data_IF_103851125364
#
_entry.id   IF_103851125364
#
_cell.length_a   1.000
_cell.length_b   1.000
_cell.length_c   1.000
_cell.angle_alpha   90.00
_cell.angle_beta   90.00
_cell.angle_gamma   90.00
#
_symmetry.space_group_name_H-M   'P 1'
#
loop_
_entity.id
_entity.type
_entity.pdbx_description
1 polymer ?
#
# COMPACT_ATOMS: atom_id res chain seq x y z
N UNK A 1 27.43 -17.74 22.48
CA UNK A 1 26.41 -17.37 22.74
C UNK A 1 26.11 -16.04 21.83
N UNK A 2 25.02 -16.33 20.38
CA UNK A 2 24.91 -15.61 19.78
C UNK A 2 23.50 -14.90 20.33
N UNK A 3 23.67 -13.53 20.42
CA UNK A 3 21.98 -12.65 21.07
C UNK A 3 21.36 -12.52 19.91
N UNK A 4 19.88 -12.83 19.87
CA UNK A 4 19.01 -12.67 19.14
C UNK A 4 19.08 -11.47 19.17
N UNK A 5 19.16 -10.50 19.49
CA UNK A 5 19.49 -8.86 19.09
C UNK A 5 20.49 -8.87 18.44
N UNK A 6 21.45 -9.25 18.85
CA UNK A 6 22.70 -8.94 17.72
C UNK A 6 22.34 -9.70 15.92
N UNK A 7 21.72 -10.50 16.13
CA UNK A 7 20.90 -10.97 14.69
C UNK A 7 20.00 -9.59 14.50
N UNK A 8 19.21 -9.39 15.02
CA UNK A 8 18.00 -8.45 14.58
C UNK A 8 18.57 -7.05 14.52
N UNK A 9 19.95 -6.86 14.90
CA UNK A 9 20.52 -5.44 14.40
C UNK A 9 20.99 -6.09 13.07
N UNK A 10 21.85 -6.86 13.19
CA UNK A 10 22.78 -7.14 11.58
C UNK A 10 21.58 -6.99 10.60
N UNK A 11 20.11 -7.82 10.55
CA UNK A 11 19.13 -7.50 9.48
C UNK A 11 18.83 -6.52 9.22
N UNK A 12 18.91 -5.45 10.39
CA UNK A 12 18.21 -4.14 10.25
C UNK A 12 18.94 -3.65 9.61
N UNK A 13 20.13 -3.47 9.75
CA UNK A 13 21.26 -2.66 8.87
C UNK A 13 21.74 -3.20 7.66
N UNK A 14 20.82 -4.72 6.92
CA UNK A 14 20.66 -5.16 6.01
C UNK A 14 19.82 -4.20 5.03
N UNK A 15 18.77 -4.58 5.93
CA UNK A 15 17.43 -3.80 4.92
C UNK A 15 17.56 -2.50 4.82
N UNK A 16 18.03 -1.68 5.86
CA UNK A 16 17.96 -0.19 5.54
C UNK A 16 19.38 0.26 4.98
N UNK A 17 20.46 -0.41 4.48
CA UNK A 17 21.62 -0.43 3.91
C UNK A 17 22.42 0.84 4.87
N UNK A 18 21.81 0.87 5.91
CA UNK A 18 22.07 2.45 6.91
C UNK A 18 22.42 2.16 8.16
N UNK A 19 23.46 2.12 8.84
CA UNK A 19 23.39 1.94 10.62
C UNK A 19 22.59 3.13 11.23
N UNK A 20 22.71 4.38 10.53
CA UNK A 20 22.02 5.46 11.22
C UNK A 20 20.91 5.13 11.08
N UNK A 21 20.02 4.62 10.04
CA UNK A 21 18.97 4.33 9.99
C UNK A 21 18.36 3.15 10.43
N UNK A 22 18.86 2.43 10.90
CA UNK A 22 19.10 1.49 11.32
C UNK A 22 18.98 1.09 13.10
N UNK A 23 19.85 2.14 13.80
CA UNK A 23 19.59 3.10 14.92
C UNK A 23 18.38 3.46 15.20
N UNK A 24 18.05 4.48 14.67
CA UNK A 24 16.98 4.93 14.76
C UNK A 24 15.80 4.20 14.83
N UNK A 25 15.74 3.20 13.99
CA UNK A 25 14.66 2.32 13.83
C UNK A 25 14.65 1.44 14.83
N UNK A 26 15.72 0.75 15.63
CA UNK A 26 15.65 0.27 17.39
C UNK A 26 16.00 0.90 18.16
N UNK A 27 15.47 2.25 18.16
CA UNK A 27 16.13 3.15 19.26
C UNK A 27 17.31 3.13 20.00
N UNK A 28 18.49 2.72 18.83
CA UNK A 28 19.60 2.67 19.84
C UNK A 28 20.60 3.79 18.95
N UNK A 29 21.47 4.16 19.64
CA UNK A 29 22.94 4.68 18.48
C UNK A 29 23.62 3.94 17.79
N UNK A 30 23.63 4.54 16.69
CA UNK A 30 25.05 4.42 15.48
C UNK A 30 26.17 4.13 16.55
N UNK A 31 26.50 4.01 17.35
CA UNK A 31 27.40 3.69 18.02
C UNK A 31 27.29 2.20 18.78
N UNK A 32 26.29 1.62 19.23
CA UNK A 32 25.63 0.57 19.68
C UNK A 32 25.66 -0.32 18.70
N UNK A 33 24.89 -0.20 17.42
CA UNK A 33 24.47 -0.83 16.40
C UNK A 33 26.04 -1.40 15.38
N UNK A 34 26.91 -0.13 15.50
CA UNK A 34 28.38 -0.58 14.88
C UNK A 34 28.81 -1.38 15.94
N UNK A 35 29.16 -1.26 17.40
CA UNK A 35 29.54 -2.33 17.77
C UNK A 35 29.17 -3.87 17.86
N UNK A 36 27.73 -3.35 17.94
CA UNK A 36 27.15 -5.24 18.24
C UNK A 36 27.76 -5.44 16.73
N UNK A 37 27.57 -4.88 15.49
CA UNK A 37 27.85 -5.63 14.37
C UNK A 37 29.29 -5.88 14.34
N UNK A 38 30.36 -4.82 14.77
CA UNK A 38 31.65 -5.69 14.89
C UNK A 38 32.05 -6.89 15.75
N UNK A 39 31.19 -6.93 17.08
CA UNK A 39 31.63 -8.07 17.40
C UNK A 39 30.88 -9.25 16.93
N UNK A 40 29.73 -9.46 16.23
CA UNK A 40 29.05 -10.43 16.07
C UNK A 40 30.07 -11.00 14.25
N UNK A 41 30.63 -9.78 13.71
CA UNK A 41 31.44 -10.47 13.05
C UNK A 41 33.18 -10.87 13.55
N UNK A 42 33.46 -10.56 14.28
CA UNK A 42 34.43 -10.98 15.71
C UNK A 42 33.95 -12.96 15.94
N UNK A 43 32.84 -12.49 16.10
CA UNK A 43 32.30 -14.30 16.81
C UNK A 43 32.50 -15.05 16.03
N UNK A 44 31.75 -14.48 14.63
CA UNK A 44 31.69 -15.22 12.94
C UNK A 44 33.11 -15.72 12.31
N UNK A 45 34.00 -15.14 12.97
CA UNK A 45 35.73 -14.67 12.08
C UNK A 45 36.04 -13.97 10.75
N UNK A 46 34.83 -13.84 10.29
CA UNK A 46 34.23 -13.39 8.82
C UNK A 46 33.33 -12.06 9.11
N UNK A 47 33.91 -11.58 8.04
CA UNK A 47 33.37 -9.56 7.97
C UNK A 47 31.83 -10.34 6.90
N UNK A 48 30.51 -9.92 7.72
CA UNK A 48 29.65 -9.76 6.88
C UNK A 48 28.76 -8.46 5.81
N UNK A 49 29.70 -7.50 6.41
CA UNK A 49 29.45 -5.92 5.78
C UNK A 49 30.52 -5.78 4.79
N UNK A 50 30.29 -4.63 3.69
CA UNK A 50 30.91 -3.81 3.42
C UNK A 50 30.89 -2.55 3.89
N UNK A 51 31.48 -2.25 4.00
CA UNK A 51 31.63 -0.91 4.71
C UNK A 51 32.18 0.45 3.48
N UNK A 52 31.20 1.22 2.95
CA UNK A 52 31.85 2.69 1.96
C UNK A 52 31.50 3.35 3.09
N UNK A 53 31.78 4.71 3.01
CA UNK A 53 31.30 6.11 3.71
C UNK A 53 29.98 6.25 2.79
N UNK A 54 29.31 5.71 1.50
CA UNK A 54 28.26 6.06 0.75
C UNK A 54 26.94 4.90 1.08
N UNK A 55 27.52 3.44 1.31
CA UNK A 55 26.78 2.21 1.22
C UNK A 55 27.20 1.19 1.79
N UNK A 56 26.01 0.40 2.99
CA UNK A 56 26.83 -0.41 3.62
C UNK A 56 25.68 -1.82 2.67
N UNK A 57 26.61 -2.71 2.18
CA UNK A 57 26.16 -3.78 1.31
C UNK A 57 26.72 -5.10 1.95
N UNK A 58 25.68 -6.07 2.13
CA UNK A 58 26.42 -7.46 2.58
C UNK A 58 27.47 -7.83 1.71
N UNK A 59 28.38 -8.86 2.37
CA UNK A 59 29.06 -9.32 1.57
C UNK A 59 28.45 -11.07 1.15
N UNK A 60 29.25 -11.88 0.63
CA UNK A 60 29.09 -12.91 0.53
C UNK A 60 27.99 -13.90 1.36
N UNK A 61 29.30 -14.11 2.46
CA UNK A 61 28.99 -14.32 4.14
C UNK A 61 27.75 -13.98 4.60
N UNK A 62 27.57 -12.49 4.56
CA UNK A 62 26.54 -11.21 4.91
C UNK A 62 25.55 -11.93 4.48
N UNK A 63 25.25 -12.07 3.02
CA UNK A 63 24.40 -12.66 2.32
C UNK A 63 23.27 -14.07 2.49
N UNK A 64 24.30 -15.08 3.04
CA UNK A 64 24.35 -16.58 3.51
C UNK A 64 23.31 -16.16 4.92
N UNK A 65 24.38 -15.24 5.67
CA UNK A 65 23.67 -15.38 7.29
C UNK A 65 22.34 -14.77 7.30
N UNK A 66 22.42 -13.63 6.78
CA UNK A 66 21.30 -12.96 6.38
C UNK A 66 19.99 -13.41 6.07
N UNK A 67 19.94 -14.69 5.11
CA UNK A 67 19.06 -15.32 4.63
C UNK A 67 18.75 -16.47 5.92
N UNK A 68 19.53 -16.73 6.20
CA UNK A 68 19.51 -18.06 7.74
C UNK A 68 18.86 -17.03 8.69
N UNK A 69 19.67 -16.04 9.06
CA UNK A 69 18.80 -14.96 10.41
C UNK A 69 17.17 -14.74 10.20
N UNK A 70 16.67 -14.25 8.88
CA UNK A 70 15.22 -13.97 8.54
C UNK A 70 14.81 -15.36 8.64
N UNK A 71 15.27 -16.25 8.22
CA UNK A 71 14.22 -17.57 8.52
C UNK A 71 14.03 -17.98 10.14
N UNK A 72 15.00 -17.35 10.99
CA UNK A 72 15.47 -18.30 11.96
C UNK A 72 14.05 -16.90 12.70
N UNK A 73 14.47 -15.92 12.73
CA UNK A 73 13.53 -14.29 13.19
C UNK A 73 11.75 -14.34 12.91
N UNK A 74 11.90 -15.32 11.38
CA UNK A 74 10.27 -15.45 11.10
C UNK A 74 9.54 -16.53 11.86
N UNK A 75 10.99 -17.80 12.20
CA UNK A 75 10.03 -19.14 13.40
C UNK A 75 9.67 -18.56 14.57
N UNK A 76 11.02 -17.55 15.06
CA UNK A 76 10.34 -17.10 16.54
C UNK A 76 9.19 -16.57 16.30
N UNK A 77 8.78 -15.44 15.47
CA UNK A 77 7.88 -14.73 15.19
C UNK A 77 6.75 -15.63 15.18
N UNK A 78 6.50 -16.61 14.32
CA UNK A 78 5.74 -17.60 13.83
C UNK A 78 5.54 -18.41 15.42
N UNK A 79 6.50 -18.90 15.97
CA UNK A 79 5.89 -19.16 17.31
C UNK A 79 5.31 -18.30 18.33
N UNK A 80 5.22 -16.94 18.22
CA UNK A 80 4.80 -16.34 19.25
C UNK A 80 3.43 -15.61 19.07
N UNK A 81 3.25 -16.13 17.47
CA UNK A 81 1.71 -15.72 16.99
C UNK A 81 0.89 -17.11 17.46
N UNK A 82 1.53 -18.05 17.67
CA UNK A 82 0.92 -19.51 18.49
C UNK A 82 0.55 -19.45 19.79
N UNK A 83 1.78 -18.59 20.24
CA UNK A 83 1.53 -18.49 21.62
C UNK A 83 0.32 -17.64 22.33
N UNK A 84 -0.08 -16.42 20.95
CA UNK A 84 -0.71 -15.64 20.91
C UNK A 84 -1.86 -16.16 20.47
N UNK A 85 -2.11 -16.81 19.94
CA UNK A 85 -3.73 -17.53 19.49
C UNK A 85 -4.26 -18.13 20.70
N UNK A 86 -2.89 -18.54 21.41
CA UNK A 86 -3.62 -19.45 22.99
C UNK A 86 -3.86 -18.78 23.63
N UNK A 87 -3.82 -17.35 24.25
CA UNK A 87 -4.03 -16.14 25.04
C UNK A 87 -5.83 -16.05 24.44
N UNK A 88 -6.36 -15.84 25.99
CA UNK A 88 -7.79 -15.39 25.85
C UNK A 88 -8.46 -13.87 25.20
N UNK A 89 -7.07 -13.37 24.69
CA UNK A 89 -7.52 -11.89 23.98
C UNK A 89 -6.31 -11.51 23.41
N UNK A 90 -6.71 -10.94 22.08
CA UNK A 90 -5.99 -10.47 21.09
C UNK A 90 -5.15 -9.34 21.82
N UNK A 91 -4.13 -9.05 21.62
CA UNK A 91 -3.25 -7.73 21.88
C UNK A 91 -2.42 -7.44 21.06
N UNK A 92 -1.93 -6.42 21.16
CA UNK A 92 -0.52 -5.53 20.49
C UNK A 92 -0.74 -4.68 18.93
N UNK A 93 0.27 -4.63 18.43
CA UNK A 93 0.58 -3.39 17.90
C UNK A 93 -0.08 -4.30 16.04
N UNK A 94 -1.34 -3.48 15.42
CA UNK A 94 -0.71 -3.47 14.29
C UNK A 94 -0.68 -2.58 13.12
N UNK A 95 0.27 -2.81 12.05
CA UNK A 95 0.95 -1.53 11.23
C UNK A 95 -0.18 -1.63 10.65
N UNK A 96 -0.36 -0.55 9.99
CA UNK A 96 -1.11 -0.98 8.51
C UNK A 96 -0.87 0.29 7.54
N UNK A 97 -0.85 0.47 6.29
CA UNK A 97 -0.72 0.91 4.71
C UNK A 97 -2.21 1.22 4.22
N UNK A 98 -2.54 2.50 3.95
CA UNK A 98 -3.69 2.47 2.32
C UNK A 98 -3.45 3.87 1.97
N UNK A 99 -3.33 3.84 0.53
CA UNK A 99 -4.33 4.58 -0.20
C UNK A 99 -4.48 6.38 0.13
N UNK A 100 -4.43 7.14 -0.08
CA UNK A 100 -4.85 8.47 1.01
C UNK A 100 -6.37 8.36 1.69
N UNK A 101 -6.40 8.70 0.17
CA UNK A 101 -8.51 8.95 0.10
C UNK A 101 -9.04 7.87 0.78
N UNK A 102 -9.01 6.35 0.28
CA UNK A 102 -9.56 5.11 0.93
C UNK A 102 -9.45 5.45 2.24
N UNK A 103 -7.43 5.58 2.65
CA UNK A 103 -7.46 5.01 3.92
C UNK A 103 -8.15 6.11 5.46
N UNK A 104 -8.68 7.69 4.52
CA UNK A 104 -8.75 8.85 5.46
C UNK A 104 -10.31 8.38 5.21
N UNK A 105 -11.16 8.25 4.16
CA UNK A 105 -12.35 8.41 4.27
C UNK A 105 -13.55 7.15 4.74
N UNK A 106 -12.51 5.51 4.44
CA UNK A 106 -13.52 4.45 4.65
C UNK A 106 -12.91 3.78 5.74
N UNK A 107 -11.25 3.76 5.86
CA UNK A 107 -10.53 1.99 6.65
C UNK A 107 -10.60 3.24 7.92
N UNK A 108 -10.32 4.61 8.12
CA UNK A 108 -9.86 5.07 9.44
C UNK A 108 -11.41 5.11 10.35
N UNK A 109 -12.60 5.42 9.49
CA UNK A 109 -14.01 4.86 10.62
C UNK A 109 -13.32 3.87 11.24
N UNK A 110 -13.68 2.41 9.72
CA UNK A 110 -13.99 1.13 10.39
C UNK A 110 -12.64 0.96 11.26
N UNK A 111 -11.39 1.41 11.38
CA UNK A 111 -10.68 1.17 12.50
C UNK A 111 -10.66 1.66 13.71
N UNK A 112 -11.45 2.74 13.94
CA UNK A 112 -12.33 3.41 14.60
C UNK A 112 -13.10 2.34 15.72
N UNK A 113 -14.15 1.85 15.26
CA UNK A 113 -14.97 0.74 15.36
C UNK A 113 -13.93 -0.57 15.81
N UNK A 114 -13.00 -0.81 14.98
CA UNK A 114 -12.73 -1.99 15.32
C UNK A 114 -11.47 -1.77 16.70
N UNK A 115 -11.67 -0.59 17.20
CA UNK A 115 -10.84 -0.48 18.62
C UNK A 115 -11.45 -0.75 19.34
N UNK A 116 -13.07 -0.49 19.21
CA UNK A 116 -13.72 -0.27 20.26
C UNK A 116 -14.17 -2.01 20.67
N UNK A 117 -13.67 -2.76 19.87
CA UNK A 117 -14.39 -4.06 20.00
C UNK A 117 -13.20 -4.72 20.80
N UNK A 118 -12.07 -4.54 19.80
CA UNK A 118 -10.36 -4.95 20.83
C UNK A 118 -9.57 -3.80 21.45
N UNK A 119 -9.76 -3.75 22.45
CA UNK A 119 -9.12 -2.47 23.03
C UNK A 119 -8.01 -2.39 23.27
N UNK A 120 -7.37 -3.89 23.18
CA UNK A 120 -5.98 -4.34 23.84
C UNK A 120 -5.34 -4.49 22.14
N UNK A 121 -5.80 -3.85 21.23
CA UNK A 121 -5.21 -3.99 19.73
C UNK A 121 -4.87 -2.62 19.06
N UNK A 122 -3.45 -2.02 19.33
CA UNK A 122 -3.10 -1.26 18.97
C UNK A 122 -3.29 -0.57 17.36
N UNK A 123 -3.66 0.35 17.00
CA UNK A 123 -3.32 0.80 15.53
C UNK A 123 -2.51 2.03 14.89
N UNK A 124 -1.54 1.44 14.26
CA UNK A 124 -0.80 2.45 13.57
C UNK A 124 -0.98 2.41 12.27
N UNK A 125 -2.43 3.88 11.53
CA UNK A 125 -2.57 3.83 10.42
C UNK A 125 -1.41 5.20 9.61
N UNK A 126 -1.18 4.51 8.35
CA UNK A 126 -0.27 5.14 7.66
C UNK A 126 -0.73 5.06 6.35
N UNK A 127 -1.09 6.42 5.75
CA UNK A 127 -2.00 6.53 4.70
C UNK A 127 -1.27 7.08 3.27
N UNK A 128 -0.96 6.95 2.75
CA UNK A 128 -0.13 7.15 1.56
C UNK A 128 -0.36 6.44 -0.10
N UNK A 129 -0.23 7.18 -0.82
CA UNK A 129 -0.44 6.84 -2.45
C UNK A 129 1.06 6.82 -3.06
N UNK A 130 2.15 6.53 -1.98
CA UNK A 130 3.47 5.93 -2.63
C UNK A 130 3.34 4.27 -2.84
N UNK A 131 4.20 3.78 -3.24
CA UNK A 131 4.29 2.67 -3.23
C UNK A 131 5.20 2.24 -2.12
N UNK A 132 4.70 1.27 -1.03
CA UNK A 132 5.64 1.30 -0.08
C UNK A 132 6.36 0.06 -0.57
N UNK A 133 7.47 -0.33 0.29
CA UNK A 133 7.98 -1.53 0.77
C UNK A 133 7.34 -1.87 1.83
N UNK A 134 6.72 -2.88 1.63
CA UNK A 134 6.22 -3.63 3.13
C UNK A 134 7.39 -4.08 4.41
N UNK A 135 7.97 -4.16 3.55
CA UNK A 135 9.17 -5.06 4.71
C UNK A 135 9.98 -4.09 5.13
N UNK A 136 10.53 -3.39 4.50
CA UNK A 136 11.45 -2.42 4.85
C UNK A 136 10.80 -1.70 5.94
N UNK A 137 9.66 -1.29 5.14
CA UNK A 137 8.56 -0.33 7.22
C UNK A 137 7.88 -1.11 7.62
N UNK A 138 8.35 -2.13 7.84
CA UNK A 138 7.88 -3.22 8.72
C UNK A 138 5.84 -3.23 8.73
N UNK A 139 5.17 -3.15 7.98
CA UNK A 139 3.96 -3.46 7.78
C UNK A 139 3.37 -4.86 7.62
N UNK A 140 2.31 -4.43 9.32
CA UNK A 140 1.81 -5.83 8.95
C UNK A 140 0.56 -6.15 7.53
N UNK A 141 0.39 -5.10 7.18
CA UNK A 141 -1.74 -5.12 6.21
C UNK A 141 -1.00 -3.66 5.22
N UNK A 142 -1.12 -4.20 4.38
CA UNK A 142 -1.31 -3.04 3.30
C UNK A 142 -2.38 -3.08 2.43
N UNK A 143 -3.47 -2.13 2.30
CA UNK A 143 -4.84 -1.94 1.57
C UNK A 143 -4.55 -1.33 0.13
N UNK A 144 -4.36 -2.14 -0.73
CA UNK A 144 -4.52 -1.80 -2.48
C UNK A 144 -5.23 -1.72 -3.15
N UNK A 145 -5.62 -0.63 -4.25
CA UNK A 145 -6.63 -0.63 -5.38
C UNK A 145 -5.77 -0.71 -6.40
N UNK A 146 -6.51 -1.35 -7.48
CA UNK A 146 -6.00 -1.74 -9.11
C UNK A 146 -5.19 -3.04 -9.45
N UNK A 147 -4.24 -2.20 -10.08
CA UNK A 147 -3.76 -3.98 -10.64
C UNK A 147 -2.44 -3.82 -9.77
N UNK A 148 -1.97 -4.68 -9.24
CA UNK A 148 -0.81 -5.19 -8.41
C UNK A 148 0.52 -5.70 -9.31
N UNK A 149 1.49 -5.65 -9.61
CA UNK A 149 2.71 -6.47 -9.51
C UNK A 149 2.76 -7.61 -8.87
N UNK A 150 2.97 -8.55 -9.95
CA UNK A 150 3.47 -9.83 -9.09
C UNK A 150 4.44 -9.46 -8.22
N UNK A 151 4.06 -10.30 -7.10
CA UNK A 151 5.01 -9.88 -5.88
C UNK A 151 5.08 -10.90 -4.70
N UNK A 152 6.15 -11.32 -4.55
CA UNK A 152 6.00 -12.09 -3.15
C UNK A 152 4.96 -12.20 -1.82
N UNK A 153 4.13 -11.39 -2.41
CA UNK A 153 2.76 -11.33 -1.11
C UNK A 153 2.27 -12.09 -0.92
N UNK A 154 1.37 -12.19 0.11
CA UNK A 154 0.33 -12.99 0.38
C UNK A 154 -0.97 -12.05 -0.29
N UNK A 155 -1.93 -12.06 -1.42
CA UNK A 155 -2.48 -11.43 -1.52
C UNK A 155 -4.33 -11.95 -1.08
N UNK A 156 -4.77 -10.93 -0.18
CA UNK A 156 -6.14 -11.20 0.01
C UNK A 156 -7.43 -9.95 -0.60
N UNK A 157 -8.11 -10.63 -1.24
CA UNK A 157 -9.03 -9.86 -1.98
C UNK A 157 -10.39 -9.32 -1.28
N UNK A 158 -10.38 -8.40 -0.49
CA UNK A 158 -11.54 -7.66 0.23
C UNK A 158 -12.94 -7.93 -0.86
N UNK A 159 -13.25 -6.24 -1.41
CA UNK A 159 -14.09 -6.22 -1.98
C UNK A 159 -13.92 -5.51 -3.10
N UNK A 160 -14.67 -5.55 -4.40
CA UNK A 160 -14.24 -5.04 -5.95
C UNK A 160 -14.65 -3.74 -5.93
N UNK A 161 -13.66 -3.22 -6.81
CA UNK A 161 -13.29 -1.63 -6.82
C UNK A 161 -13.67 -1.91 -8.30
N UNK A 162 -14.33 -0.52 -8.70
CA UNK A 162 -14.29 -0.12 -10.19
C UNK A 162 -13.47 0.98 -10.18
N UNK A 163 -12.69 1.62 -11.52
CA UNK A 163 -11.89 2.58 -11.79
C UNK A 163 -12.65 2.99 -13.10
N UNK A 164 -13.15 4.18 -12.69
CA UNK A 164 -14.07 4.50 -13.50
C UNK A 164 -13.18 6.22 -14.26
N UNK A 165 -13.68 6.96 -15.37
CA UNK A 165 -12.77 7.97 -15.77
C UNK A 165 -14.01 9.05 -15.81
N UNK A 166 -13.92 9.87 -15.26
CA UNK A 166 -15.11 10.96 -15.05
C UNK A 166 -14.69 12.67 -15.32
N UNK A 167 -15.38 13.28 -14.93
CA UNK A 167 -15.47 15.02 -14.99
C UNK A 167 -16.55 15.75 -14.59
N UNK A 168 -16.42 16.77 -14.18
CA UNK A 168 -17.56 17.99 -14.04
C UNK A 168 -18.06 18.31 -15.17
N UNK A 169 -19.99 18.42 -14.98
CA UNK A 169 -20.52 19.26 -16.25
C UNK A 169 -19.82 20.53 -16.75
N UNK A 170 -19.37 21.36 -16.03
CA UNK A 170 -18.63 22.30 -16.29
C UNK A 170 -17.49 21.86 -17.11
N UNK A 171 -16.81 21.05 -17.02
CA UNK A 171 -15.76 20.95 -17.91
C UNK A 171 -15.96 20.05 -19.64
N UNK A 172 -17.22 19.44 -18.91
CA UNK A 172 -17.45 18.21 -20.06
C UNK A 172 -18.66 18.89 -21.16
N UNK A 173 -19.34 20.14 -20.84
CA UNK A 173 -20.18 21.04 -21.78
C UNK A 173 -19.24 21.96 -22.69
N UNK A 174 -18.17 22.21 -22.44
CA UNK A 174 -17.04 23.12 -22.92
C UNK A 174 -15.97 22.83 -23.97
N UNK A 175 -15.90 21.36 -23.76
CA UNK A 175 -14.78 20.37 -23.91
C UNK A 175 -15.07 19.83 -25.33
N UNK A 176 -13.65 19.23 -25.70
CA UNK A 176 -14.62 18.70 -27.31
C UNK A 176 -15.37 17.49 -26.60
N UNK A 177 -15.41 16.85 -27.80
CA UNK A 177 -16.18 15.21 -27.72
C UNK A 177 -15.50 14.23 -27.57
N UNK A 178 -15.92 13.40 -26.04
CA UNK A 178 -15.65 12.26 -26.04
C UNK A 178 -15.66 11.06 -26.10
N UNK A 179 -15.67 9.88 -27.54
CA UNK A 179 -15.95 8.93 -27.50
C UNK A 179 -15.10 8.09 -27.32
N UNK A 180 -14.06 7.84 -27.31
CA UNK A 180 -13.60 6.72 -27.54
C UNK A 180 -11.83 7.48 -26.49
N UNK A 181 -10.84 6.11 -25.73
CA UNK A 181 -9.90 6.89 -24.92
C UNK A 181 -9.05 7.43 -25.87
N UNK A 182 -9.26 7.43 -27.28
CA UNK A 182 -7.75 7.73 -27.57
C UNK A 182 -7.98 9.34 -28.04
N UNK A 183 -9.12 9.53 -27.62
CA UNK A 183 -9.57 11.15 -27.60
C UNK A 183 -9.57 12.35 -26.50
N UNK A 184 -8.79 11.54 -25.31
CA UNK A 184 -7.92 12.14 -24.07
C UNK A 184 -6.95 13.19 -24.65
N UNK A 185 -6.67 12.89 -25.93
CA UNK A 185 -5.36 13.63 -26.69
C UNK A 185 -5.39 15.37 -26.84
N UNK A 186 -6.67 15.13 -27.01
CA UNK A 186 -7.51 16.80 -26.78
C UNK A 186 -8.52 17.10 -25.73
N UNK A 187 -8.01 16.36 -24.64
CA UNK A 187 -8.69 16.52 -23.09
C UNK A 187 -7.47 17.51 -21.82
N UNK A 188 -7.92 17.90 -21.06
CA UNK A 188 -6.66 17.99 -20.03
C UNK A 188 -7.25 16.97 -18.84
N UNK A 189 -6.02 15.70 -19.13
CA UNK A 189 -6.47 14.92 -17.99
C UNK A 189 -5.37 15.30 -16.78
N UNK A 190 -5.80 15.34 -15.65
CA UNK A 190 -5.35 15.73 -14.49
C UNK A 190 -4.54 14.22 -13.73
N UNK A 191 -3.07 14.70 -13.60
CA UNK A 191 -1.94 13.41 -13.82
C UNK A 191 -1.84 12.96 -12.35
N UNK A 192 -1.96 12.16 -11.63
CA UNK A 192 -1.08 10.73 -10.56
C UNK A 192 -0.10 11.35 -10.92
N UNK A 193 1.20 11.76 -10.02
CA UNK A 193 1.91 11.83 -9.78
C UNK A 193 2.80 11.11 -8.60
N UNK A 194 3.46 10.17 -9.27
CA UNK A 194 4.93 9.17 -8.13
C UNK A 194 5.86 9.65 -8.51
N UNK A 195 7.02 9.65 -7.40
CA UNK A 195 8.07 9.55 -7.53
C UNK A 195 8.86 9.05 -8.95
N UNK A 196 9.49 9.77 -9.76
CA UNK A 196 10.60 8.91 -10.90
C UNK A 196 9.29 8.97 -12.15
N UNK A 197 8.05 9.31 -12.02
CA UNK A 197 6.82 9.51 -13.19
C UNK A 197 7.05 10.44 -14.11
N UNK A 198 7.32 10.16 -15.41
CA UNK A 198 7.81 10.54 -16.39
C UNK A 198 7.02 10.47 -17.63
N UNK A 199 6.26 9.49 -17.48
CA UNK A 199 5.25 9.45 -17.91
C UNK A 199 3.65 9.08 -17.69
N UNK A 200 2.33 9.36 -18.03
CA UNK A 200 1.07 9.36 -17.28
C UNK A 200 0.59 8.68 -18.69
N UNK A 201 -0.25 7.29 -18.09
CA UNK A 201 -1.16 6.48 -19.31
C UNK A 201 -1.79 5.91 -18.39
N UNK A 202 -3.35 6.14 -18.53
CA UNK A 202 -4.21 5.29 -18.22
C UNK A 202 -4.36 3.69 -18.84
N UNK A 203 -5.07 2.99 -17.96
CA UNK A 203 -5.67 1.93 -18.69
C UNK A 203 -7.05 1.75 -19.12
N UNK A 204 -7.26 1.21 -20.22
CA UNK A 204 -8.65 0.94 -20.88
C UNK A 204 -9.01 -0.19 -21.41
N UNK A 205 -10.03 -0.89 -21.22
CA UNK A 205 -10.73 -2.21 -22.06
C UNK A 205 -10.96 -1.73 -23.40
N UNK A 206 -10.25 -2.07 -24.37
CA UNK A 206 -10.56 -1.84 -25.93
C UNK A 206 -10.16 -3.12 -26.88
N UNK A 207 -11.27 -3.55 -27.39
CA UNK A 207 -11.64 -4.80 -28.21
C UNK A 207 -11.32 -6.02 -26.92
N UNK A 208 -11.62 -5.96 -25.76
CA UNK A 208 -11.40 -6.79 -25.15
C UNK A 208 -10.04 -7.33 -24.77
N UNK A 209 -8.95 -5.77 -25.12
CA UNK A 209 -8.02 -6.14 -24.17
C UNK A 209 -7.79 -4.96 -23.40
N UNK A 210 -6.91 -5.46 -22.39
CA UNK A 210 -6.42 -4.02 -21.38
C UNK A 210 -4.98 -3.13 -22.42
N UNK A 211 -5.03 -1.87 -22.36
CA UNK A 211 -4.66 -0.75 -23.20
C UNK A 211 -4.08 0.45 -22.32
N UNK A 212 -2.99 0.72 -22.31
CA UNK A 212 -2.58 1.75 -22.08
C UNK A 212 -2.39 2.74 -22.74
N UNK A 213 -3.40 4.06 -22.70
CA UNK A 213 -3.77 5.06 -23.09
C UNK A 213 -2.69 6.11 -22.86
N UNK A 214 -1.97 6.84 -23.48
CA UNK A 214 -1.06 8.65 -22.99
C UNK A 214 -2.11 9.34 -22.71
N UNK A 215 -1.66 10.04 -21.96
CA UNK A 215 -2.75 10.86 -21.31
C UNK A 215 -1.55 12.33 -21.11
N UNK A 216 -2.25 13.58 -21.18
CA UNK A 216 -1.28 14.53 -20.74
C UNK A 216 -2.15 16.01 -20.47
N UNK A 217 -1.67 16.73 -19.22
CA UNK A 217 -2.56 17.51 -18.88
C UNK A 217 -1.77 18.54 -18.27
N UNK A 218 -2.17 19.79 -17.64
CA UNK A 218 -1.26 21.02 -17.12
C UNK A 218 -1.01 20.97 -15.49
N UNK A 219 -1.93 20.05 -14.73
CA UNK A 219 -2.19 19.69 -13.75
C UNK A 219 -1.82 18.55 -13.13
N UNK A 220 -0.78 18.07 -12.22
CA UNK A 220 -0.53 16.92 -11.20
C UNK A 220 0.06 17.48 -9.71
N UNK A 221 -0.77 15.86 -9.47
CA UNK A 221 -0.69 15.81 -7.75
C UNK A 221 -0.22 14.69 -7.51
N UNK A 222 0.37 14.87 -6.15
CA UNK A 222 0.67 13.51 -5.79
C UNK A 222 -0.29 12.68 -4.75
N UNK A 223 -1.57 13.56 -5.21
CA UNK A 223 -2.73 13.39 -4.17
C UNK A 223 -3.92 12.57 -5.19
N UNK A 224 -4.76 12.05 -4.74
CA UNK A 224 -5.87 11.42 -5.77
C UNK A 224 -7.19 12.09 -5.11
N UNK A 225 -7.31 12.42 -4.16
CA UNK A 225 -8.02 13.47 -3.42
C UNK A 225 -7.82 14.99 -4.25
N UNK A 226 -6.89 15.52 -4.04
CA UNK A 226 -6.11 16.97 -4.77
C UNK A 226 -6.85 16.67 -6.46
N UNK A 227 -6.90 15.65 -6.89
CA UNK A 227 -7.02 15.54 -8.31
C UNK A 227 -8.67 15.46 -8.21
N UNK A 228 -9.56 14.92 -7.47
CA UNK A 228 -10.73 14.83 -7.47
C UNK A 228 -11.39 16.10 -7.48
N UNK A 229 -10.94 16.58 -6.28
CA UNK A 229 -11.14 18.98 -6.14
C UNK A 229 -11.35 19.32 -7.49
N UNK A 230 -10.34 18.76 -8.16
CA UNK A 230 -9.89 19.86 -9.43
C UNK A 230 -10.83 19.13 -10.22
N UNK A 231 -11.28 18.03 -10.81
CA UNK A 231 -11.96 17.67 -11.41
C UNK A 231 -13.38 18.25 -11.39
N UNK A 232 -14.23 18.29 -10.16
CA UNK A 232 -15.23 18.63 -9.54
C UNK A 232 -15.08 20.16 -9.96
N UNK A 233 -14.13 20.77 -9.85
CA UNK A 233 -13.81 22.25 -10.44
C UNK A 233 -13.59 22.67 -11.45
N UNK A 234 -13.77 21.66 -12.83
CA UNK A 234 -13.62 22.04 -13.84
C UNK A 234 -12.60 21.86 -14.52
N UNK A 235 -11.61 21.45 -14.05
CA UNK A 235 -10.11 21.21 -14.48
C UNK A 235 -9.61 20.58 -15.39
N UNK A 236 -10.51 19.27 -15.65
CA UNK A 236 -10.20 18.21 -15.97
C UNK A 236 -10.59 17.25 -16.19
N UNK A 237 -10.17 15.67 -16.57
CA UNK A 237 -10.55 14.17 -16.59
C UNK A 237 -9.49 13.93 -15.54
N UNK A 238 -10.49 12.70 -14.39
CA UNK A 238 -9.50 12.44 -13.81
C UNK A 238 -9.96 10.68 -14.10
N UNK A 239 -9.31 9.90 -13.68
CA UNK A 239 -9.10 8.34 -13.60
C UNK A 239 -8.97 7.62 -12.68
N UNK A 240 -10.25 7.34 -11.31
CA UNK A 240 -10.12 7.14 -10.38
C UNK A 240 -10.53 5.65 -9.72
N UNK A 241 -10.43 5.25 -8.77
CA UNK A 241 -11.78 4.81 -8.16
C UNK A 241 -12.83 4.95 -7.49
N UNK A 242 -13.71 3.92 -7.97
CA UNK A 242 -14.96 4.73 -7.11
C UNK A 242 -14.88 4.71 -5.69
N UNK A 243 -14.06 4.23 -5.15
CA UNK A 243 -14.06 4.09 -3.65
C UNK A 243 -13.52 5.56 -3.61
N UNK A 244 -12.46 6.02 -4.03
CA UNK A 244 -12.06 7.89 -4.00
C UNK A 244 -13.18 8.89 -4.10
N UNK A 245 -14.11 9.03 -5.22
CA UNK A 245 -14.98 9.52 -5.44
C UNK A 245 -16.48 9.11 -5.30
N UNK A 246 -16.92 7.99 -4.73
CA UNK A 246 -18.13 7.58 -4.31
C UNK A 246 -19.28 9.13 -4.01
N UNK A 247 -18.69 10.20 -2.98
CA UNK A 247 -19.31 11.63 -2.85
C UNK A 247 -19.54 12.37 -4.43
N UNK A 248 -18.62 12.35 -4.88
CA UNK A 248 -18.81 13.20 -6.42
C UNK A 248 -19.80 12.70 -7.05
N UNK A 249 -19.82 11.15 -7.20
CA UNK A 249 -20.42 10.89 -8.15
C UNK A 249 -22.16 10.38 -7.37
N UNK A 250 -22.03 10.35 -5.99
CA UNK A 250 -23.57 10.31 -5.24
C UNK A 250 -24.39 11.53 -5.78
N UNK A 251 -23.35 12.75 -5.47
CA UNK A 251 -24.40 14.26 -5.49
C UNK A 251 -24.13 14.54 -6.72
N UNK A 252 -23.52 14.18 -7.84
CA UNK A 252 -23.25 14.11 -9.14
C UNK A 252 -22.52 15.64 -10.08
N UNK A 253 -21.75 15.80 -8.94
CA UNK A 253 -20.38 16.79 -9.16
C UNK A 253 -19.18 16.27 -10.26
N UNK A 254 -19.22 14.65 -9.90
CA UNK A 254 -18.69 14.26 -11.20
C UNK A 254 -19.31 13.11 -11.80
N UNK A 255 -19.51 13.31 -13.61
CA UNK A 255 -19.91 12.48 -14.43
C UNK A 255 -18.80 11.48 -14.93
N UNK A 256 -19.29 10.20 -14.70
CA UNK A 256 -18.24 8.98 -15.59
C UNK A 256 -18.76 9.38 -16.88
N UNK A 257 -17.45 9.08 -17.76
CA UNK A 257 -17.48 9.01 -19.08
C UNK A 257 -16.46 8.01 -19.80
N UNK A 258 -16.60 7.58 -20.89
CA UNK A 258 -15.98 6.34 -21.44
C UNK A 258 -16.43 5.12 -21.01
N UNK A 259 -17.61 4.93 -19.53
CA UNK A 259 -18.03 3.70 -19.31
C UNK A 259 -17.80 1.93 -19.94
N UNK A 260 -17.82 2.64 -21.21
CA UNK A 260 -17.74 1.09 -22.16
C UNK A 260 -16.21 0.31 -22.64
N UNK A 261 -15.13 1.14 -21.52
CA UNK A 261 -13.73 1.34 -21.90
C UNK A 261 -13.25 0.82 -20.42
N UNK A 262 -14.16 0.78 -19.50
CA UNK A 262 -13.74 0.88 -18.17
C UNK A 262 -12.75 -0.36 -18.09
N UNK A 263 -11.86 -0.62 -16.72
CA UNK A 263 -10.88 -1.64 -16.79
C UNK A 263 -11.53 -2.71 -15.77
N UNK A 264 -11.86 -3.52 -15.98
CA UNK A 264 -12.58 -4.50 -15.29
C UNK A 264 -11.45 -5.35 -14.26
N UNK A 265 -12.29 -6.24 -13.38
CA UNK A 265 -11.51 -7.10 -11.96
C UNK A 265 -10.94 -6.74 -11.70
N UNK A 266 -11.06 -5.34 -10.88
CA UNK A 266 -10.21 -4.46 -10.05
C UNK A 266 -10.81 -4.54 -8.88
N UNK A 267 -10.17 -4.30 -7.63
CA UNK A 267 -10.50 -4.46 -6.09
C UNK A 267 -9.78 -3.85 -4.92
N UNK A 268 -10.12 -3.70 -4.00
CA UNK A 268 -9.47 -3.71 -2.72
C UNK A 268 -8.88 -4.67 -1.97
N UNK A 269 -7.42 -5.40 -2.12
CA UNK A 269 -6.90 -6.04 -1.75
C UNK A 269 -5.72 -5.71 -0.45
N UNK A 270 -6.06 -6.76 -0.14
CA UNK A 270 -4.94 -6.69 1.28
C UNK A 270 -3.83 -7.61 1.09
N UNK A 271 -2.42 -6.93 1.31
CA UNK A 271 -1.19 -7.18 0.44
C UNK A 271 -0.49 -7.63 2.39
N UNK A 272 0.17 -8.87 2.49
CA UNK A 272 0.45 -9.20 3.44
C UNK A 272 2.01 -10.08 3.19
N UNK A 273 3.18 -9.38 4.30
CA UNK A 273 4.44 -10.50 4.48
C UNK A 273 3.85 -11.76 4.20
N UNK A 274 4.78 -12.94 3.01
CA UNK A 274 4.58 -14.20 2.94
C UNK A 274 5.10 -15.00 4.77
N UNK A 275 4.35 -15.38 5.62
CA UNK A 275 4.87 -15.84 6.73
C UNK A 275 3.97 -16.99 7.22
N UNK A 276 4.77 -18.11 7.75
CA UNK A 276 3.63 -19.23 8.56
C UNK A 276 3.31 -19.04 9.55
N UNK A 277 2.12 -19.06 9.89
CA UNK A 277 1.35 -18.58 11.41
C UNK A 277 1.12 -17.26 11.45
N UNK A 278 0.23 -16.34 10.58
CA UNK A 278 -0.20 -14.85 10.72
C UNK A 278 -0.61 -14.99 12.08
N UNK A 279 -0.72 -13.77 12.38
CA UNK A 279 -0.63 -13.06 14.17
C UNK A 279 -2.56 -13.20 14.18
N UNK A 280 -2.96 -13.44 14.92
CA UNK A 280 -4.53 -13.61 15.16
C UNK A 280 -5.08 -12.24 14.71
N UNK A 281 -4.29 -11.18 15.85
CA UNK A 281 -4.74 -9.39 15.53
C UNK A 281 -5.49 -9.39 14.20
N UNK A 282 -4.33 -10.11 13.22
CA UNK A 282 -4.09 -9.49 11.51
C UNK A 282 -5.39 -9.95 10.98
N UNK A 283 -5.57 -11.24 11.33
CA UNK A 283 -6.46 -12.16 11.11
C UNK A 283 -8.22 -11.69 11.21
N UNK A 284 -8.41 -11.03 12.74
CA UNK A 284 -9.58 -10.40 12.87
C UNK A 284 -9.65 -9.14 12.39
N UNK A 285 -8.17 -8.32 12.33
CA UNK A 285 -8.76 -7.01 11.53
C UNK A 285 -9.21 -7.55 10.11
N UNK A 286 -8.83 -8.63 9.04
CA UNK A 286 -8.45 -8.75 7.90
C UNK A 286 -10.48 -8.84 7.55
N UNK A 287 -11.09 -10.15 8.86
CA UNK A 287 -12.36 -10.72 8.29
C UNK A 287 -13.20 -8.90 8.88
N UNK A 288 -12.71 -7.90 9.85
CA UNK A 288 -13.60 -7.34 10.35
C UNK A 288 -13.87 -6.38 8.72
N UNK A 289 -12.53 -5.91 7.91
CA UNK A 289 -12.60 -5.51 7.25
C UNK A 289 -13.20 -5.90 6.23
N UNK A 290 -13.14 -6.87 5.61
CA UNK A 290 -13.84 -7.72 4.76
C UNK A 290 -15.32 -7.41 4.88
N UNK A 291 -15.75 -7.63 6.39
CA UNK A 291 -16.99 -7.57 6.64
C UNK A 291 -18.00 -5.79 6.31
N UNK A 292 -16.67 -5.48 6.88
CA UNK A 292 -17.62 -3.86 6.95
C UNK A 292 -17.60 -3.38 5.83
N UNK A 293 -16.47 -3.50 4.53
CA UNK A 293 -16.28 -3.15 3.03
C UNK A 293 -17.57 -3.93 2.57
N UNK A 294 -18.04 -4.74 2.56
CA UNK A 294 -19.22 -5.45 1.96
C UNK A 294 -20.63 -4.57 2.09
N UNK A 295 -20.68 -4.40 3.67
CA UNK A 295 -21.65 -3.46 3.53
C UNK A 295 -21.42 -1.88 3.75
N UNK A 296 -20.41 -1.40 3.19
CA UNK A 296 -20.31 0.10 3.07
C UNK A 296 -21.01 0.58 1.78
N UNK A 297 -21.65 1.75 1.83
CA UNK A 297 -22.41 2.58 0.96
C UNK A 297 -21.75 2.48 -0.30
N UNK A 298 -20.72 2.39 -0.66
CA UNK A 298 -19.96 2.55 -1.74
C UNK A 298 -19.99 1.41 -2.24
N UNK A 299 -19.87 0.24 -1.90
CA UNK A 299 -19.80 -1.36 -2.13
C UNK A 299 -21.46 -0.81 -3.13
N UNK A 300 -22.49 -0.99 -2.36
CA UNK A 300 -23.56 -1.09 -3.16
C UNK A 300 -23.64 -0.09 -4.03
N UNK A 301 -23.00 1.31 -4.02
CA UNK A 301 -23.05 1.95 -5.36
C UNK A 301 -22.06 1.26 -6.94
N UNK A 302 -20.61 0.40 -5.89
CA UNK A 302 -20.01 -0.28 -7.57
C UNK A 302 -21.44 -0.90 -8.11
N UNK A 303 -21.96 -1.77 -7.04
CA UNK A 303 -22.95 -2.56 -7.70
C UNK A 303 -24.57 -1.82 -8.42
N UNK A 304 -24.47 -1.10 -8.32
CA UNK A 304 -25.74 -0.23 -8.97
C UNK A 304 -24.97 0.38 -10.04
N UNK A 305 -23.62 0.68 -9.96
CA UNK A 305 -23.52 1.47 -11.19
C UNK A 305 -22.94 0.40 -12.35
N UNK A 306 -22.61 -0.88 -12.04
CA UNK A 306 -22.68 -2.16 -12.74
C UNK A 306 -23.76 -2.56 -13.34
N UNK A 307 -24.58 -2.34 -12.88
CA UNK A 307 -26.48 -3.07 -13.26
C UNK A 307 -26.70 -2.59 -14.38
#
# INVERSE_FOLDING_TARGET
MYEIDDITVFCRVVDLESFSAAGRDLRISTAVVSSRIHKLEQKLGVRLLHRTTRSVRPTEAGELYYSTCQSVLNQFADCQNELDRMKAAPEGVIKISAPYALGRSVIAPILGEFKNEYPSIDIRLDVTDRAVNLVEEKVDLALRQGYLPDSSWVMRPLVPDHRITAGSDDYLDRSAELKTPYDLKNHSCLLLRFPGSTRFRWQFLINGKLESVAITGGLDASSSEVLTDWAINGKGLVQQSIWTCAGALSDASLKPVLQKFEPQNLGIRALMPERKGRALKVELLLDYLAEKLKTHPTNQLIQDYLS
#
